data_IF_750249832984
#
_entry.id   IF_750249832984
#
_cell.length_a   1.000
_cell.length_b   1.000
_cell.length_c   1.000
_cell.angle_alpha   90.00
_cell.angle_beta   90.00
_cell.angle_gamma   90.00
#
_symmetry.space_group_name_H-M   'P 1'
#
loop_
_entity.id
_entity.type
_entity.pdbx_description
1 polymer ?
#
# COMPACT_ATOMS: atom_id res chain seq x y z
N UNK A 1 -71.14 12.88 56.63
CA UNK A 1 -69.72 11.91 56.70
C UNK A 1 -69.11 11.20 55.44
N UNK A 2 -70.75 11.21 54.58
CA UNK A 2 -70.48 10.20 53.19
C UNK A 2 -69.58 10.98 52.48
N UNK A 3 -69.99 12.19 52.40
CA UNK A 3 -69.35 13.14 50.94
C UNK A 3 -68.07 13.21 51.56
N UNK A 4 -66.93 13.55 52.64
CA UNK A 4 -66.00 13.60 53.15
C UNK A 4 -65.35 12.28 52.90
N UNK A 5 -65.48 10.68 52.99
CA UNK A 5 -65.29 9.90 52.42
C UNK A 5 -64.81 9.87 51.12
N UNK A 6 -66.19 9.77 50.16
CA UNK A 6 -65.98 10.44 48.37
C UNK A 6 -64.77 10.91 48.13
N UNK A 7 -64.25 12.05 48.82
CA UNK A 7 -63.16 13.02 48.51
C UNK A 7 -61.89 12.54 47.98
N UNK A 8 -61.45 11.94 50.12
CA UNK A 8 -60.55 11.49 50.11
C UNK A 8 -60.17 10.03 49.48
N UNK A 9 -61.15 9.14 49.08
CA UNK A 9 -60.47 8.20 48.17
C UNK A 9 -60.31 8.41 46.55
N UNK A 10 -61.26 9.81 45.81
CA UNK A 10 -60.73 10.03 44.96
C UNK A 10 -59.16 10.47 44.64
N UNK A 11 -58.90 11.19 45.51
CA UNK A 11 -57.40 11.87 45.45
C UNK A 11 -56.50 10.81 46.21
N UNK A 12 -56.49 9.78 46.59
CA UNK A 12 -55.94 8.60 46.55
C UNK A 12 -55.82 8.25 45.17
N UNK A 13 -56.52 7.75 44.31
CA UNK A 13 -56.76 7.40 43.19
C UNK A 13 -55.51 8.12 42.08
N UNK A 14 -56.08 9.54 42.47
CA UNK A 14 -55.12 10.26 41.75
C UNK A 14 -53.97 10.24 41.89
N UNK A 15 -53.03 9.85 43.27
CA UNK A 15 -52.11 10.16 43.93
C UNK A 15 -51.41 8.73 43.14
N UNK A 16 -52.21 7.63 43.23
CA UNK A 16 -51.80 6.46 42.78
C UNK A 16 -51.75 6.31 41.08
N UNK A 17 -52.55 7.04 40.59
CA UNK A 17 -52.41 7.02 38.99
C UNK A 17 -51.09 8.13 38.77
N UNK A 18 -51.12 9.54 39.15
CA UNK A 18 -49.45 10.34 38.80
C UNK A 18 -48.46 9.49 39.14
N UNK A 19 -48.55 8.36 40.71
CA UNK A 19 -47.34 7.78 40.68
C UNK A 19 -46.75 6.58 39.95
N UNK A 20 -48.19 5.91 39.44
CA UNK A 20 -47.93 4.87 38.29
C UNK A 20 -47.22 5.47 36.70
N UNK A 21 -47.70 6.70 36.53
CA UNK A 21 -47.18 7.86 35.52
C UNK A 21 -45.48 7.85 35.55
N UNK A 22 -44.75 8.33 36.45
CA UNK A 22 -43.66 9.22 37.45
C UNK A 22 -43.01 7.70 36.99
N UNK A 23 -43.49 6.72 37.41
CA UNK A 23 -42.74 5.48 37.15
C UNK A 23 -42.06 4.76 36.00
N UNK A 24 -43.49 5.02 35.03
CA UNK A 24 -43.25 4.66 33.64
C UNK A 24 -42.18 5.31 33.10
N UNK A 25 -42.62 6.81 33.04
CA UNK A 25 -41.91 7.68 32.88
C UNK A 25 -40.40 7.75 33.08
N UNK A 26 -39.96 7.45 34.24
CA UNK A 26 -38.62 7.53 34.72
C UNK A 26 -37.79 6.06 34.33
N UNK A 27 -38.54 5.14 33.97
CA UNK A 27 -38.30 3.80 32.84
C UNK A 27 -37.95 4.03 31.67
N UNK A 28 -38.79 4.61 31.20
CA UNK A 28 -38.45 5.32 29.52
C UNK A 28 -36.91 5.85 29.96
N UNK A 29 -37.11 7.01 30.55
CA UNK A 29 -35.95 7.64 30.79
C UNK A 29 -34.67 6.70 30.79
N UNK A 30 -34.65 6.11 31.66
CA UNK A 30 -33.31 5.23 31.66
C UNK A 30 -32.77 4.55 30.51
N UNK A 31 -34.13 3.69 29.93
CA UNK A 31 -33.74 3.07 28.80
C UNK A 31 -33.02 3.75 27.58
N UNK A 32 -33.67 5.17 27.59
CA UNK A 32 -33.25 6.42 26.12
C UNK A 32 -32.05 6.24 26.87
N UNK A 33 -31.90 6.97 28.31
CA UNK A 33 -29.99 6.99 28.71
C UNK A 33 -29.40 6.20 28.28
N UNK A 34 -30.05 4.75 28.69
CA UNK A 34 -28.92 3.39 28.12
C UNK A 34 -28.84 3.18 26.77
N UNK A 35 -29.41 3.24 25.94
CA UNK A 35 -29.69 3.60 24.50
C UNK A 35 -28.57 5.28 24.36
N UNK A 36 -28.55 5.89 24.16
CA UNK A 36 -27.71 6.93 24.18
C UNK A 36 -26.19 6.72 24.65
N UNK A 37 -26.18 5.84 25.82
CA UNK A 37 -24.81 5.46 26.34
C UNK A 37 -24.54 4.45 25.88
N UNK A 38 -24.77 3.39 24.86
CA UNK A 38 -24.66 2.41 23.84
C UNK A 38 -24.34 2.83 22.41
N UNK A 39 -24.96 4.38 21.62
CA UNK A 39 -24.39 5.05 20.81
C UNK A 39 -23.20 5.43 20.61
N UNK A 40 -22.58 6.10 22.06
CA UNK A 40 -21.70 6.93 22.61
C UNK A 40 -20.24 5.86 22.29
N UNK A 41 -20.60 4.84 22.92
CA UNK A 41 -19.71 3.58 23.24
C UNK A 41 -18.87 3.57 21.35
N UNK A 42 -20.75 2.96 20.45
CA UNK A 42 -20.09 2.85 19.43
C UNK A 42 -19.35 3.84 18.45
N UNK A 43 -19.61 5.59 18.64
CA UNK A 43 -19.19 5.76 18.54
C UNK A 43 -18.07 6.25 18.39
N UNK A 44 -17.54 6.37 19.49
CA UNK A 44 -15.70 6.38 19.43
C UNK A 44 -15.28 5.28 19.08
N UNK A 45 -15.53 4.02 19.07
CA UNK A 45 -15.32 2.80 18.01
C UNK A 45 -15.11 3.66 16.58
N UNK A 46 -15.99 3.86 15.98
CA UNK A 46 -16.12 4.53 14.85
C UNK A 46 -15.36 5.58 14.08
N UNK A 47 -14.93 6.55 14.98
CA UNK A 47 -14.32 7.96 15.50
C UNK A 47 -13.00 8.17 15.50
N UNK A 48 -12.20 7.08 15.45
CA UNK A 48 -10.91 6.56 15.03
C UNK A 48 -9.70 6.48 13.48
N UNK A 49 -11.05 7.42 12.37
CA UNK A 49 -10.39 6.94 11.08
C UNK A 49 -9.31 7.95 11.10
N UNK A 50 -9.19 8.69 11.75
CA UNK A 50 -7.67 9.51 11.64
C UNK A 50 -6.50 8.74 11.88
N UNK A 51 -6.33 7.54 12.76
CA UNK A 51 -5.42 7.35 13.03
C UNK A 51 -4.84 5.73 12.20
N UNK A 52 -6.65 5.75 11.43
CA UNK A 52 -6.73 4.37 10.31
C UNK A 52 -6.05 5.10 9.05
N UNK A 53 -6.10 6.45 8.85
CA UNK A 53 -5.30 7.19 7.64
C UNK A 53 -4.23 7.37 7.69
N UNK A 54 -3.72 7.69 8.74
CA UNK A 54 -2.58 8.17 8.87
C UNK A 54 -1.43 6.59 8.34
N UNK A 55 -2.05 5.81 9.24
CA UNK A 55 -1.27 4.20 9.52
C UNK A 55 -1.16 4.22 7.69
N UNK A 56 -2.31 4.17 7.28
CA UNK A 56 -2.77 3.73 5.40
C UNK A 56 -1.49 4.33 4.68
N UNK A 57 -1.78 5.79 5.09
CA UNK A 57 -0.62 6.72 4.17
C UNK A 57 0.68 6.58 4.72
N UNK A 58 0.99 6.31 5.83
CA UNK A 58 2.53 5.78 6.04
C UNK A 58 2.79 4.07 5.07
N UNK A 59 1.80 3.79 4.95
CA UNK A 59 2.03 2.06 4.48
C UNK A 59 2.46 2.45 2.86
N UNK A 60 1.71 3.44 2.57
CA UNK A 60 1.16 3.99 1.18
C UNK A 60 2.87 4.46 0.83
N UNK A 61 3.19 5.41 1.37
CA UNK A 61 4.39 6.53 1.19
C UNK A 61 5.80 4.98 1.61
N UNK A 62 5.98 4.21 1.93
CA UNK A 62 6.74 3.18 2.05
C UNK A 62 6.50 2.32 1.04
N UNK A 63 5.65 2.35 0.35
CA UNK A 63 5.48 1.35 -0.88
C UNK A 63 5.39 1.97 -2.05
N UNK A 64 5.60 3.90 -2.25
CA UNK A 64 6.41 4.30 -3.06
C UNK A 64 7.81 4.98 -3.24
N UNK A 65 8.01 4.75 -1.84
CA UNK A 65 9.46 4.21 -1.71
C UNK A 65 10.38 3.44 -2.66
N UNK A 66 9.84 1.99 -1.99
CA UNK A 66 9.70 0.60 -2.56
C UNK A 66 9.80 0.73 -3.66
N UNK A 67 8.99 1.38 -4.55
CA UNK A 67 8.68 1.49 -6.42
C UNK A 67 9.72 2.80 -7.14
N UNK A 68 10.10 3.92 -6.03
CA UNK A 68 11.00 4.63 -7.05
C UNK A 68 12.38 4.15 -6.69
N UNK A 69 12.61 3.09 -6.02
CA UNK A 69 13.95 2.44 -5.77
C UNK A 69 14.38 1.62 -6.93
N UNK A 70 13.16 0.74 -7.25
CA UNK A 70 12.82 -0.05 -8.37
C UNK A 70 13.20 0.64 -9.41
N UNK A 71 12.60 1.41 -9.70
CA UNK A 71 12.39 2.38 -11.14
C UNK A 71 13.91 2.83 -11.34
N UNK A 72 14.40 3.41 -9.83
CA UNK A 72 16.28 3.79 -10.07
C UNK A 72 17.10 2.34 -10.52
N UNK A 73 16.90 1.57 -10.16
CA UNK A 73 17.51 0.27 -10.14
C UNK A 73 17.29 -0.04 -11.78
N UNK A 74 16.03 0.26 -12.26
CA UNK A 74 16.00 -0.03 -13.69
C UNK A 74 16.71 0.70 -14.56
N UNK A 75 16.70 2.48 -13.95
CA UNK A 75 17.35 3.43 -14.83
C UNK A 75 18.67 3.45 -14.96
N UNK A 76 19.47 2.97 -13.99
CA UNK A 76 20.27 2.31 -13.88
C UNK A 76 21.15 1.14 -14.93
N UNK A 77 20.64 0.26 -14.44
CA UNK A 77 20.71 -0.92 -15.70
C UNK A 77 20.16 -0.51 -16.88
N UNK A 78 19.79 0.06 -17.21
CA UNK A 78 19.33 0.73 -18.40
C UNK A 78 20.30 1.49 -19.17
N UNK A 79 21.13 2.74 -18.36
CA UNK A 79 22.17 3.31 -18.60
C UNK A 79 23.55 2.63 -18.89
N UNK A 80 23.50 1.40 -18.30
CA UNK A 80 24.64 0.54 -17.88
C UNK A 80 24.52 -0.52 -19.60
N UNK A 81 23.66 -0.72 -19.90
CA UNK A 81 23.37 -1.92 -20.86
C UNK A 81 23.38 -0.80 -22.45
N UNK A 82 22.64 0.80 -21.89
CA UNK A 82 22.86 1.95 -23.52
C UNK A 82 24.39 1.31 -23.99
N UNK A 83 25.68 1.23 -23.35
CA UNK A 83 26.86 1.06 -23.84
C UNK A 83 26.68 -0.47 -24.09
N UNK A 84 26.51 -1.25 -23.86
CA UNK A 84 26.68 -2.83 -24.38
C UNK A 84 26.06 -3.04 -26.03
N UNK A 85 26.72 -3.76 -26.09
CA UNK A 85 26.56 -4.84 -27.41
C UNK A 85 26.50 -6.34 -27.02
N UNK A 86 25.59 -6.70 -27.59
CA UNK A 86 25.13 -8.33 -27.78
C UNK A 86 25.65 -8.82 -29.19
N UNK A 87 26.62 -9.44 -29.35
CA UNK A 87 26.90 -9.97 -30.52
C UNK A 87 26.58 -11.56 -30.85
N UNK A 88 25.56 -12.19 -31.36
CA UNK A 88 24.84 -13.75 -31.09
C UNK A 88 25.67 -14.38 -33.16
N UNK A 89 25.72 -15.79 -32.43
CA UNK A 89 26.08 -16.36 -33.87
C UNK A 89 27.77 -16.93 -33.64
N UNK A 90 28.48 -16.20 -32.77
CA UNK A 90 29.67 -16.10 -32.60
C UNK A 90 30.45 -17.83 -32.34
N UNK A 91 31.02 -18.45 -33.29
CA UNK A 91 31.01 -19.93 -33.41
C UNK A 91 31.86 -20.46 -31.73
N UNK A 92 31.85 -21.94 -31.34
CA UNK A 92 32.67 -22.11 -30.41
C UNK A 92 34.40 -22.22 -30.91
N UNK A 93 34.72 -21.97 -31.69
CA UNK A 93 36.18 -21.93 -31.71
C UNK A 93 36.77 -20.48 -31.71
N UNK A 94 36.16 -19.63 -32.32
CA UNK A 94 36.26 -18.48 -31.89
C UNK A 94 36.08 -17.54 -30.83
N UNK A 95 36.15 -18.85 -29.71
CA UNK A 95 36.16 -17.67 -28.45
C UNK A 95 37.59 -17.77 -27.98
N UNK A 96 38.20 -18.68 -28.66
CA UNK A 96 39.68 -18.55 -27.80
C UNK A 96 40.50 -16.77 -28.73
N UNK A 97 39.85 -16.42 -29.55
CA UNK A 97 40.44 -15.48 -30.54
C UNK A 97 40.27 -14.23 -29.58
N UNK A 98 39.58 -13.94 -28.71
CA UNK A 98 39.18 -12.84 -28.15
C UNK A 98 38.38 -11.55 -28.81
N UNK A 99 38.12 -10.89 -27.93
CA UNK A 99 36.87 -9.49 -28.17
C UNK A 99 37.76 -8.38 -29.64
N UNK A 100 38.92 -8.56 -29.41
CA UNK A 100 39.89 -7.39 -30.38
C UNK A 100 39.69 -7.93 -31.98
N UNK A 101 39.91 -9.39 -31.43
CA UNK A 101 40.06 -9.93 -32.87
C UNK A 101 38.48 -9.90 -33.43
N UNK A 102 37.81 -9.91 -33.16
CA UNK A 102 36.05 -10.21 -33.24
C UNK A 102 35.77 -8.89 -33.79
N UNK A 103 35.87 -7.39 -32.81
CA UNK A 103 35.73 -6.32 -33.46
C UNK A 103 36.34 -5.81 -34.27
N UNK A 104 37.77 -6.62 -35.07
CA UNK A 104 38.53 -5.83 -36.63
C UNK A 104 37.38 -7.01 -37.56
N UNK A 105 37.10 -8.19 -37.14
CA UNK A 105 36.59 -8.75 -38.47
C UNK A 105 34.84 -8.48 -38.47
N UNK A 106 34.17 -7.62 -37.20
CA UNK A 106 32.92 -6.73 -37.52
C UNK A 106 33.14 -4.82 -38.19
N UNK A 107 34.41 -4.68 -37.53
CA UNK A 107 35.06 -3.60 -38.52
C UNK A 107 34.89 -3.86 -40.04
N UNK A 108 35.47 -4.75 -40.68
CA UNK A 108 35.71 -5.26 -42.06
C UNK A 108 34.54 -5.04 -42.63
N UNK A 109 33.20 -5.40 -41.86
CA UNK A 109 31.92 -5.93 -42.74
C UNK A 109 31.11 -4.05 -42.83
N UNK A 110 32.01 -3.25 -41.41
CA UNK A 110 31.04 -2.46 -41.45
C UNK A 110 32.14 -0.66 -41.96
N UNK A 111 32.54 -0.57 -42.71
CA UNK A 111 33.98 0.37 -43.51
C UNK A 111 33.66 1.46 -42.57
N UNK A 112 32.86 1.67 -42.22
CA UNK A 112 32.42 3.26 -41.62
C UNK A 112 32.59 3.00 -40.26
N UNK A 113 32.73 1.94 -39.43
CA UNK A 113 32.83 1.48 -38.34
C UNK A 113 34.64 1.53 -38.09
N UNK A 114 35.40 0.97 -39.03
CA UNK A 114 36.41 0.81 -39.12
C UNK A 114 37.28 2.27 -39.22
N UNK A 115 36.75 3.59 -39.34
CA UNK A 115 37.09 4.76 -39.39
C UNK A 115 37.32 5.43 -38.23
N UNK A 116 36.19 4.91 -37.21
CA UNK A 116 36.41 5.65 -35.81
C UNK A 116 37.14 4.75 -34.99
N UNK A 117 38.49 5.44 -34.70
CA UNK A 117 39.71 5.03 -33.87
C UNK A 117 39.58 5.35 -32.32
N UNK A 118 37.78 5.40 -32.41
CA UNK A 118 37.62 5.76 -30.37
C UNK A 118 36.81 4.82 -30.01
N UNK A 119 36.40 3.59 -30.30
CA UNK A 119 35.98 2.77 -29.93
C UNK A 119 37.05 1.78 -28.92
N UNK A 120 36.82 2.10 -27.98
CA UNK A 120 37.40 1.51 -26.89
C UNK A 120 36.82 0.14 -25.94
N UNK A 121 36.83 -1.26 -25.97
CA UNK A 121 36.22 -2.07 -25.43
C UNK A 121 36.79 -1.99 -23.88
N UNK A 122 36.00 -1.95 -22.84
CA UNK A 122 36.32 -1.51 -21.84
C UNK A 122 36.00 -3.42 -21.09
N UNK A 123 35.23 -4.04 -21.78
CA UNK A 123 35.07 -5.24 -21.18
C UNK A 123 34.42 -6.54 -22.12
N UNK A 124 34.78 -7.61 -22.51
CA UNK A 124 34.24 -8.53 -22.87
C UNK A 124 34.06 -9.61 -22.08
N UNK A 125 32.74 -10.57 -22.29
CA UNK A 125 32.09 -11.29 -21.58
C UNK A 125 31.30 -12.14 -22.95
N UNK A 126 31.34 -13.82 -22.87
CA UNK A 126 30.67 -14.74 -23.41
C UNK A 126 29.49 -15.04 -22.21
N UNK A 127 27.82 -15.37 -22.68
CA UNK A 127 26.58 -15.67 -21.68
C UNK A 127 26.36 -16.66 -22.66
N UNK A 128 25.63 -17.32 -22.12
CA UNK A 128 26.41 -18.03 -20.22
C UNK A 128 27.56 -18.32 -20.62
N UNK A 129 28.23 -17.92 -19.62
CA UNK A 129 29.68 -18.53 -18.96
C UNK A 129 29.85 -19.79 -19.46
N UNK A 130 30.94 -20.14 -19.70
CA UNK A 130 31.64 -21.47 -19.31
C UNK A 130 30.89 -22.69 -18.88
N UNK A 131 29.56 -23.29 -18.86
CA UNK A 131 29.42 -23.96 -17.57
C UNK A 131 30.42 -25.35 -17.37
N UNK A 132 31.29 -25.23 -16.09
CA UNK A 132 31.93 -26.08 -15.69
C UNK A 132 30.95 -27.28 -15.13
N UNK A 133 31.64 -28.40 -15.98
CA UNK A 133 30.91 -30.00 -15.91
C UNK A 133 31.29 -30.65 -14.30
#
# INVERSE_FOLDING_TARGET
KKRVGDISETHNREKEKNQSEIKNTVKEIKNALDRINRLDKEKQQINCPEDRVMESNQVEQRRGEKVRKLRSLRELSDSIKYSNICITGISEEERDKGADNLLEEIAENFPNLGKETDIQIQEAQRFPPKMQP
#
